data_IF_276809688591
#
_entry.id   IF_276809688591
#
_cell.length_a   1.000
_cell.length_b   1.000
_cell.length_c   1.000
_cell.angle_alpha   90.00
_cell.angle_beta   90.00
_cell.angle_gamma   90.00
#
_symmetry.space_group_name_H-M   'P 1'
#
loop_
_entity.id
_entity.type
_entity.pdbx_description
1 polymer ?
#
# COMPACT_ATOMS: atom_id res chain seq x y z
N UNK A 1 -25.74 -46.67 -17.28
CA UNK A 1 -26.73 -45.34 -16.45
C UNK A 1 -27.54 -45.18 -17.00
N UNK A 2 -28.63 -44.67 -16.23
CA UNK A 2 -29.71 -43.80 -16.44
C UNK A 2 -29.70 -42.43 -17.02
N UNK A 3 -30.64 -42.16 -17.90
CA UNK A 3 -30.37 -40.59 -18.53
C UNK A 3 -30.34 -39.42 -17.49
N UNK A 4 -31.27 -39.19 -16.22
CA UNK A 4 -31.03 -38.95 -15.43
C UNK A 4 -29.34 -39.14 -14.46
N UNK A 5 -29.03 -39.89 -14.01
CA UNK A 5 -27.61 -39.95 -13.96
C UNK A 5 -26.43 -39.48 -15.06
N UNK A 6 -26.93 -39.80 -16.32
CA UNK A 6 -25.68 -39.04 -16.74
C UNK A 6 -25.92 -37.67 -17.10
N UNK A 7 -27.02 -37.44 -17.01
CA UNK A 7 -26.90 -35.33 -16.92
C UNK A 7 -26.34 -35.29 -15.50
N UNK A 8 -26.08 -35.73 -14.68
CA UNK A 8 -25.91 -34.93 -13.20
C UNK A 8 -24.11 -35.36 -13.35
N UNK A 9 -23.89 -36.22 -14.23
CA UNK A 9 -22.44 -36.80 -14.39
C UNK A 9 -21.77 -35.26 -14.98
N UNK A 10 -22.78 -35.31 -16.41
CA UNK A 10 -22.28 -34.05 -16.89
C UNK A 10 -22.41 -32.74 -16.74
N UNK A 11 -23.31 -32.23 -15.76
CA UNK A 11 -23.68 -31.29 -15.09
C UNK A 11 -21.65 -30.78 -13.71
N UNK A 12 -21.59 -32.34 -13.14
CA UNK A 12 -20.80 -32.13 -12.48
C UNK A 12 -19.07 -32.36 -12.99
N UNK A 13 -18.80 -32.25 -14.10
CA UNK A 13 -18.15 -32.38 -14.85
C UNK A 13 -17.46 -31.25 -14.95
N UNK A 14 -18.74 -30.48 -15.93
CA UNK A 14 -18.90 -28.92 -16.55
C UNK A 14 -18.30 -27.45 -15.30
N UNK A 15 -19.03 -28.19 -14.27
CA UNK A 15 -18.41 -27.31 -12.85
C UNK A 15 -17.34 -26.91 -12.75
N UNK A 16 -16.68 -28.51 -12.50
CA UNK A 16 -15.70 -28.70 -12.19
C UNK A 16 -14.58 -28.56 -13.02
N UNK A 17 -14.61 -28.41 -14.37
CA UNK A 17 -13.55 -27.94 -15.45
C UNK A 17 -13.96 -26.34 -15.62
N UNK A 18 -15.02 -25.74 -15.32
CA UNK A 18 -15.23 -24.21 -15.13
C UNK A 18 -14.02 -23.83 -13.69
N UNK A 19 -14.25 -24.61 -12.75
CA UNK A 19 -13.17 -24.73 -11.40
C UNK A 19 -11.66 -24.45 -11.99
N UNK A 20 -11.18 -25.76 -12.87
CA UNK A 20 -9.94 -25.72 -13.55
C UNK A 20 -9.76 -24.37 -13.77
N UNK A 21 -10.53 -23.76 -15.45
CA UNK A 21 -10.13 -22.79 -16.16
C UNK A 21 -10.13 -21.67 -14.63
N UNK A 22 -11.02 -21.23 -13.86
CA UNK A 22 -11.02 -20.15 -12.91
C UNK A 22 -9.30 -20.36 -12.09
N UNK A 23 -9.24 -21.19 -11.85
CA UNK A 23 -7.78 -21.66 -10.80
C UNK A 23 -6.72 -21.25 -11.91
N UNK A 24 -6.48 -21.85 -12.96
CA UNK A 24 -5.65 -21.45 -14.11
C UNK A 24 -5.87 -19.73 -14.08
N UNK A 25 -6.81 -19.26 -14.55
CA UNK A 25 -6.58 -17.60 -14.77
C UNK A 25 -6.15 -16.80 -12.86
N UNK A 26 -5.82 -17.25 -11.80
CA UNK A 26 -5.65 -16.85 -10.71
C UNK A 26 -3.77 -17.20 -10.89
N UNK A 27 -3.23 -18.11 -11.15
CA UNK A 27 -2.45 -18.74 -10.91
C UNK A 27 -0.95 -17.65 -11.38
N UNK A 28 -1.20 -16.48 -11.30
CA UNK A 28 -0.35 -15.32 -11.45
C UNK A 28 -0.80 -14.02 -10.89
N UNK A 29 -1.69 -14.26 -9.75
CA UNK A 29 -2.00 -13.34 -9.08
C UNK A 29 -2.02 -14.01 -7.67
N UNK A 30 -0.89 -13.10 -6.90
CA UNK A 30 -1.28 -12.68 -5.53
C UNK A 30 -1.97 -12.31 -4.43
N UNK A 31 -2.50 -12.68 -3.78
CA UNK A 31 -3.73 -12.40 -2.47
C UNK A 31 -3.17 -11.83 -1.31
N UNK A 32 -2.76 -10.99 -0.84
CA UNK A 32 -2.41 -10.39 1.00
C UNK A 32 -3.58 -9.38 0.90
N UNK A 33 -4.52 -10.00 2.14
CA UNK A 33 -5.17 -9.24 3.25
C UNK A 33 -4.78 -8.87 4.41
N UNK A 34 -5.19 -8.18 5.31
CA UNK A 34 -5.13 -7.92 6.52
C UNK A 34 -6.40 -7.06 7.02
N UNK A 35 -7.63 -8.34 8.17
CA UNK A 35 -8.35 -7.42 8.14
C UNK A 35 -8.75 -7.62 9.73
N UNK A 36 -9.12 -7.09 10.58
CA UNK A 36 -9.60 -7.12 11.96
C UNK A 36 -10.97 -7.63 12.24
N UNK A 37 -10.95 -7.94 13.09
CA UNK A 37 -12.72 -8.37 13.97
C UNK A 37 -12.59 -9.68 13.84
N UNK A 38 -13.92 -10.46 14.58
CA UNK A 38 -14.36 -11.89 15.14
C UNK A 38 -15.52 -12.17 13.89
N UNK A 39 -15.06 -13.09 13.66
CA UNK A 39 -15.93 -13.79 12.53
C UNK A 39 -16.36 -15.16 12.80
N UNK A 40 -17.12 -15.94 13.65
CA UNK A 40 -16.69 -17.68 14.28
C UNK A 40 -16.58 -18.82 13.19
N UNK A 41 -17.49 -18.43 11.97
CA UNK A 41 -17.44 -19.40 11.12
C UNK A 41 -16.38 -19.07 10.16
N UNK A 42 -15.41 -18.62 9.76
CA UNK A 42 -14.52 -17.45 8.94
C UNK A 42 -13.29 -18.20 10.08
N UNK A 43 -12.97 -18.15 11.28
CA UNK A 43 -11.82 -18.12 11.99
C UNK A 43 -12.21 -19.85 12.47
N UNK A 44 -13.55 -20.34 12.67
CA UNK A 44 -13.47 -22.17 12.53
C UNK A 44 -12.98 -22.93 10.88
N UNK A 45 -13.38 -21.89 9.62
CA UNK A 45 -12.86 -22.22 8.41
C UNK A 45 -11.34 -22.25 8.42
N UNK A 46 -10.84 -20.97 8.88
CA UNK A 46 -8.97 -21.28 9.30
C UNK A 46 -8.27 -22.19 10.26
N UNK A 47 -9.20 -22.53 11.14
CA UNK A 47 -8.98 -23.30 12.23
C UNK A 47 -8.63 -24.98 11.37
N UNK A 48 -9.65 -24.96 10.61
CA UNK A 48 -10.01 -26.29 9.85
C UNK A 48 -9.23 -26.36 8.80
N UNK A 49 -8.86 -25.17 7.62
CA UNK A 49 -7.91 -24.79 6.60
C UNK A 49 -6.49 -25.67 7.20
N UNK A 50 -6.43 -25.30 8.21
CA UNK A 50 -4.73 -25.47 8.65
C UNK A 50 -4.54 -27.02 8.88
N UNK A 51 -5.53 -27.69 9.15
CA UNK A 51 -5.68 -29.36 9.69
C UNK A 51 -5.53 -29.81 8.48
N UNK A 52 -6.16 -29.21 7.11
CA UNK A 52 -6.46 -30.28 6.32
C UNK A 52 -6.23 -29.54 4.77
N UNK A 53 -5.05 -28.18 4.62
CA UNK A 53 -4.36 -28.41 4.07
C UNK A 53 -3.04 -28.93 3.35
N UNK A 54 -2.65 -30.18 4.03
CA UNK A 54 -1.90 -31.37 3.32
C UNK A 54 -2.56 -31.98 2.59
N UNK A 55 -4.05 -32.20 2.76
CA UNK A 55 -4.90 -33.21 2.02
C UNK A 55 -5.23 -32.54 1.23
N UNK A 56 -5.47 -30.99 0.72
CA UNK A 56 -5.67 -30.34 -0.30
C UNK A 56 -4.65 -30.26 -1.26
N UNK A 57 -3.27 -30.12 -0.67
CA UNK A 57 -1.67 -29.78 -1.50
C UNK A 57 -1.63 -31.18 -1.50
N UNK A 58 -1.87 -32.38 -1.10
CA UNK A 58 -1.01 -33.41 -1.44
C UNK A 58 -1.84 -34.57 -2.29
N UNK A 59 -3.08 -34.33 -1.98
CA UNK A 59 -4.02 -35.03 -2.70
C UNK A 59 -4.25 -34.98 -3.69
N UNK A 60 -3.99 -35.64 -4.74
CA UNK A 60 -4.03 -35.26 -6.22
C UNK A 60 -5.84 -35.53 -6.80
N UNK A 61 -6.65 -36.06 -5.57
CA UNK A 61 -7.64 -36.38 -6.09
C UNK A 61 -8.82 -34.42 -5.56
N UNK A 62 -7.88 -33.74 -4.96
CA UNK A 62 -8.31 -32.68 -4.61
C UNK A 62 -7.65 -31.72 -5.76
N UNK A 63 -6.98 -31.89 -6.54
CA UNK A 63 -6.05 -30.46 -7.45
C UNK A 63 -7.37 -30.31 -8.28
N UNK A 64 -7.25 -28.57 -8.50
CA UNK A 64 -7.58 -28.19 -9.39
C UNK A 64 -9.79 -28.30 -9.48
N UNK A 65 -9.80 -27.78 -7.86
CA UNK A 65 -11.30 -27.91 -7.83
C UNK A 65 -11.66 -29.05 -7.57
N UNK A 66 -11.05 -30.16 -7.23
CA UNK A 66 -11.57 -31.64 -7.21
C UNK A 66 -11.83 -32.22 -8.28
N UNK A 67 -11.29 -31.60 -9.84
CA UNK A 67 -11.80 -32.21 -11.11
C UNK A 67 -11.00 -33.99 -11.15
N UNK A 68 -9.99 -34.20 -11.13
CA UNK A 68 -9.18 -35.48 -10.84
C UNK A 68 -10.44 -36.34 -10.09
N UNK A 69 -11.05 -36.12 -8.81
CA UNK A 69 -12.02 -37.18 -8.27
C UNK A 69 -12.92 -37.12 -8.83
N UNK A 70 -13.27 -35.97 -9.20
CA UNK A 70 -14.69 -36.32 -10.05
C UNK A 70 -14.92 -37.40 -11.28
N UNK A 71 -13.77 -37.07 -11.82
CA UNK A 71 -13.40 -37.91 -13.02
C UNK A 71 -13.01 -39.46 -13.06
N UNK A 72 -12.29 -39.71 -11.28
CA UNK A 72 -12.26 -40.98 -11.30
C UNK A 72 -13.51 -41.38 -10.53
N UNK A 73 -14.35 -40.13 -9.91
CA UNK A 73 -15.85 -41.07 -9.37
C UNK A 73 -16.34 -41.37 -10.94
N UNK A 74 -16.87 -40.74 -11.55
CA UNK A 74 -17.08 -41.02 -12.61
C UNK A 74 -16.95 -42.18 -13.88
N UNK A 75 -15.57 -42.09 -13.79
CA UNK A 75 -15.47 -43.66 -14.20
C UNK A 75 -15.29 -45.14 -13.64
N UNK A 76 -15.03 -44.95 -12.54
CA UNK A 76 -15.58 -46.12 -11.34
C UNK A 76 -16.95 -45.94 -11.82
N UNK A 77 -18.01 -45.50 -11.65
CA UNK A 77 -19.50 -45.60 -12.06
C UNK A 77 -19.37 -45.84 -13.34
N UNK A 78 -19.25 -45.20 -14.29
CA UNK A 78 -18.94 -45.57 -15.60
C UNK A 78 -19.12 -47.19 -15.98
N UNK A 79 -17.81 -47.44 -15.44
CA UNK A 79 -17.28 -48.74 -15.56
C UNK A 79 -17.65 -49.91 -14.65
N UNK A 80 -18.50 -50.03 -13.75
CA UNK A 80 -18.87 -50.21 -12.97
C UNK A 80 -20.56 -51.01 -13.70
N UNK A 81 -20.98 -50.13 -14.28
CA UNK A 81 -22.42 -50.18 -14.62
C UNK A 81 -22.29 -50.53 -15.88
N UNK A 82 -20.89 -50.75 -17.02
CA UNK A 82 -20.79 -51.22 -18.39
C UNK A 82 -20.51 -52.87 -18.07
N UNK A 83 -19.89 -53.05 -17.13
CA UNK A 83 -19.37 -54.04 -16.90
C UNK A 83 -20.40 -55.17 -16.03
N UNK A 84 -21.66 -54.23 -15.43
CA UNK A 84 -22.59 -55.52 -14.79
C UNK A 84 -23.75 -54.97 -15.85
N UNK A 85 -23.66 -54.60 -16.91
CA UNK A 85 -24.31 -55.25 -17.99
C UNK A 85 -24.00 -56.63 -18.59
N UNK A 86 -23.10 -56.83 -18.70
CA UNK A 86 -22.31 -57.80 -19.15
C UNK A 86 -21.72 -58.94 -17.93
N UNK A 87 -21.61 -58.64 -16.45
CA UNK A 87 -22.44 -59.55 -15.15
C UNK A 87 -23.04 -59.61 -14.40
N UNK A 88 -23.99 -60.30 -13.54
CA UNK A 88 -25.14 -59.97 -13.16
C UNK A 88 -25.08 -58.90 -11.36
N UNK A 89 -23.51 -58.84 -11.26
CA UNK A 89 -23.42 -58.65 -9.94
C UNK A 89 -23.11 -57.33 -9.65
N UNK A 90 -22.46 -56.09 -10.17
CA UNK A 90 -21.20 -55.01 -10.27
C UNK A 90 -22.24 -53.72 -9.71
N UNK A 91 -22.86 -53.39 -10.00
CA UNK A 91 -24.22 -52.37 -9.82
C UNK A 91 -23.94 -51.24 -8.30
N UNK A 92 -23.85 -51.91 -7.24
CA UNK A 92 -23.20 -51.57 -5.99
C UNK A 92 -22.14 -51.13 -5.57
N UNK A 93 -21.48 -51.75 -6.51
CA UNK A 93 -19.26 -51.33 -5.97
C UNK A 93 -19.14 -49.92 -6.78
N UNK A 94 -19.46 -50.09 -8.01
CA UNK A 94 -19.34 -48.33 -8.18
C UNK A 94 -20.14 -47.85 -7.56
N UNK A 95 -21.00 -47.44 -7.53
CA UNK A 95 -22.10 -46.27 -6.64
C UNK A 95 -21.46 -46.24 -5.07
N UNK A 96 -20.84 -47.15 -4.79
CA UNK A 96 -19.78 -46.86 -2.72
C UNK A 96 -18.44 -46.34 -3.51
N UNK A 97 -18.11 -46.77 -4.50
CA UNK A 97 -16.56 -46.09 -4.83
C UNK A 97 -16.92 -45.09 -5.30
N UNK A 98 -17.49 -44.10 -6.34
CA UNK A 98 -17.50 -42.87 -6.44
C UNK A 98 -18.19 -42.08 -5.18
N UNK A 99 -19.15 -42.28 -4.33
CA UNK A 99 -19.08 -41.98 -3.18
C UNK A 99 -18.29 -41.36 -2.46
N UNK A 100 -17.07 -42.90 -2.13
CA UNK A 100 -16.40 -42.55 -1.28
C UNK A 100 -14.99 -41.77 -1.73
N UNK A 101 -15.39 -41.20 -3.19
CA UNK A 101 -14.18 -40.50 -3.84
C UNK A 101 -14.62 -39.07 -4.33
N UNK A 102 -16.42 -39.19 -3.94
CA UNK A 102 -16.97 -37.92 -3.77
C UNK A 102 -16.88 -36.88 -2.15
N UNK A 103 -16.96 -38.04 -1.35
CA UNK A 103 -17.60 -37.68 -0.25
C UNK A 103 -16.41 -36.61 0.56
N UNK A 104 -15.19 -37.27 0.55
CA UNK A 104 -13.91 -35.96 1.07
C UNK A 104 -14.28 -34.64 0.33
N UNK A 105 -14.39 -34.88 -1.26
CA UNK A 105 -14.47 -33.52 -1.66
C UNK A 105 -15.37 -32.74 -1.42
N UNK A 106 -16.64 -33.13 -1.21
CA UNK A 106 -17.49 -32.19 -0.35
C UNK A 106 -17.15 -31.63 1.34
N UNK A 107 -16.45 -32.59 1.69
CA UNK A 107 -15.82 -31.91 3.10
C UNK A 107 -14.97 -31.15 2.83
N UNK A 108 -13.86 -31.26 1.93
CA UNK A 108 -13.10 -30.05 2.01
C UNK A 108 -13.42 -29.23 1.44
N UNK A 109 -14.37 -29.09 0.26
CA UNK A 109 -14.53 -27.98 -0.49
C UNK A 109 -15.93 -27.60 0.14
N UNK A 110 -16.62 -28.41 1.12
CA UNK A 110 -17.67 -27.34 1.61
C UNK A 110 -17.94 -26.66 2.32
N UNK A 111 -16.36 -26.40 3.42
CA UNK A 111 -16.56 -26.10 4.47
C UNK A 111 -16.18 -23.84 4.38
N UNK A 112 -15.84 -23.67 3.22
CA UNK A 112 -15.45 -22.33 2.96
C UNK A 112 -17.15 -21.76 2.54
N UNK A 113 -17.82 -22.04 1.52
CA UNK A 113 -19.26 -21.34 1.16
C UNK A 113 -20.09 -21.53 2.40
N UNK A 114 -20.11 -22.47 3.47
CA UNK A 114 -21.01 -22.78 4.36
C UNK A 114 -20.42 -21.79 5.40
N UNK A 115 -19.70 -21.97 5.66
CA UNK A 115 -18.73 -21.07 6.85
C UNK A 115 -18.97 -19.78 6.38
N UNK A 116 -18.77 -18.98 5.27
CA UNK A 116 -19.34 -17.73 4.52
C UNK A 116 -20.66 -17.40 4.54
N UNK A 117 -21.45 -18.46 4.01
CA UNK A 117 -22.80 -18.17 4.04
C UNK A 117 -23.29 -17.69 5.75
N UNK A 118 -22.87 -18.41 6.72
CA UNK A 118 -22.46 -17.97 7.95
C UNK A 118 -22.58 -17.31 8.62
N UNK A 119 -21.41 -16.79 8.23
CA UNK A 119 -21.13 -15.46 8.62
C UNK A 119 -21.72 -14.32 8.14
N UNK A 120 -22.10 -14.11 6.75
CA UNK A 120 -22.81 -13.18 6.08
C UNK A 120 -24.26 -13.22 6.41
N UNK A 121 -24.76 -13.60 6.68
CA UNK A 121 -26.17 -14.00 7.59
C UNK A 121 -26.71 -13.36 8.70
N UNK A 122 -25.07 -13.86 9.58
CA UNK A 122 -24.69 -13.27 10.77
C UNK A 122 -24.39 -11.74 11.13
N UNK A 123 -23.80 -11.41 10.30
CA UNK A 123 -23.28 -10.07 9.85
C UNK A 123 -22.44 -9.95 8.49
N UNK A 124 -22.96 -8.57 7.95
CA UNK A 124 -22.46 -8.29 6.57
C UNK A 124 -20.96 -7.78 6.75
N UNK A 125 -21.10 -7.29 7.66
CA UNK A 125 -19.83 -6.72 8.27
C UNK A 125 -18.28 -7.85 7.89
N UNK A 126 -18.70 -9.07 8.18
CA UNK A 126 -17.67 -10.32 8.13
C UNK A 126 -17.43 -10.37 6.50
N UNK A 127 -17.60 -10.00 5.62
CA UNK A 127 -17.66 -9.53 3.93
C UNK A 127 -15.56 -9.45 3.87
N UNK A 128 -15.26 -8.21 4.97
CA UNK A 128 -14.07 -7.50 5.18
C UNK A 128 -13.17 -8.54 5.94
N UNK A 129 -13.69 -9.63 6.67
CA UNK A 129 -12.98 -10.44 7.61
C UNK A 129 -12.37 -11.57 6.34
N UNK A 130 -13.34 -11.72 5.00
CA UNK A 130 -13.40 -12.99 4.12
C UNK A 130 -12.73 -12.09 2.96
N UNK A 131 -12.08 -10.76 3.17
CA UNK A 131 -10.83 -10.01 2.06
C UNK A 131 -11.42 -9.32 1.54
N UNK A 132 -13.13 -8.63 1.21
CA UNK A 132 -14.39 -8.00 0.60
C UNK A 132 -14.51 -9.24 -0.71
N UNK A 133 -15.19 -8.56 -1.44
CA UNK A 133 -15.37 -9.09 -2.74
C UNK A 133 -14.29 -10.12 -3.35
N UNK A 134 -13.01 -9.32 -3.59
CA UNK A 134 -11.90 -10.04 -3.86
C UNK A 134 -11.26 -11.30 -3.27
N UNK A 135 -11.80 -11.26 -2.11
CA UNK A 135 -10.94 -12.48 -1.19
C UNK A 135 -12.62 -13.63 -1.31
N UNK A 136 -13.76 -13.16 -1.53
CA UNK A 136 -14.98 -13.87 -2.15
C UNK A 136 -14.61 -14.73 -3.25
N UNK A 137 -14.01 -13.70 -4.10
CA UNK A 137 -13.51 -14.36 -5.49
C UNK A 137 -12.47 -15.70 -5.67
N UNK A 138 -11.50 -15.26 -4.89
CA UNK A 138 -10.64 -16.26 -4.50
C UNK A 138 -10.77 -17.31 -3.56
N UNK A 139 -11.19 -16.93 -2.48
CA UNK A 139 -11.24 -18.41 -0.99
C UNK A 139 -12.66 -18.69 -1.38
N UNK A 140 -13.78 -18.33 -1.84
CA UNK A 140 -15.19 -19.02 -1.51
C UNK A 140 -15.89 -19.51 -2.40
N UNK A 141 -15.08 -19.02 -4.47
CA UNK A 141 -16.36 -19.04 -5.08
C UNK A 141 -15.28 -20.75 -5.93
N UNK A 142 -14.36 -20.69 -5.47
CA UNK A 142 -13.72 -22.08 -6.01
C UNK A 142 -13.99 -23.19 -5.25
N UNK A 143 -14.07 -23.39 -3.90
CA UNK A 143 -14.29 -23.85 -2.94
C UNK A 143 -15.99 -24.79 -3.14
N UNK A 144 -17.03 -23.77 -3.68
CA UNK A 144 -18.31 -23.17 -3.97
C UNK A 144 -18.31 -24.35 -5.28
N UNK A 145 -17.72 -24.21 -6.12
CA UNK A 145 -17.82 -24.81 -7.62
C UNK A 145 -17.56 -26.16 -7.12
N UNK A 146 -16.22 -26.50 -6.11
CA UNK A 146 -15.71 -28.16 -6.24
C UNK A 146 -16.99 -29.11 -5.16
N UNK A 147 -17.38 -28.09 -4.08
CA UNK A 147 -19.11 -28.35 -3.63
C UNK A 147 -19.92 -28.84 -4.16
N UNK A 148 -20.29 -27.76 -5.44
CA UNK A 148 -21.79 -28.49 -6.06
C UNK A 148 -21.23 -29.66 -6.75
N UNK A 149 -20.08 -29.38 -7.31
CA UNK A 149 -19.47 -30.41 -8.66
C UNK A 149 -19.50 -31.94 -7.74
N UNK A 150 -19.19 -31.91 -6.58
CA UNK A 150 -19.12 -33.00 -5.62
C UNK A 150 -21.01 -33.19 -5.11
N UNK A 151 -21.40 -32.12 -4.81
CA UNK A 151 -23.06 -32.75 -4.65
C UNK A 151 -24.02 -33.17 -6.07
N UNK A 152 -23.13 -32.45 -7.31
CA UNK A 152 -23.71 -33.44 -8.57
C UNK A 152 -23.65 -34.62 -9.10
N UNK A 153 -22.29 -35.09 -8.04
CA UNK A 153 -21.54 -36.72 -8.44
C UNK A 153 -22.68 -37.11 -7.55
N UNK A 154 -23.02 -36.97 -6.45
CA UNK A 154 -23.35 -37.78 -5.25
C UNK A 154 -25.10 -37.87 -5.40
N UNK A 155 -25.71 -36.80 -6.47
CA UNK A 155 -26.89 -36.90 -6.85
C UNK A 155 -26.96 -38.05 -8.08
N UNK A 156 -25.62 -38.10 -9.25
CA UNK A 156 -25.73 -38.89 -10.43
C UNK A 156 -25.80 -40.47 -9.64
N UNK A 157 -25.12 -40.74 -8.53
CA UNK A 157 -25.38 -42.09 -7.83
C UNK A 157 -26.04 -42.65 -7.03
N UNK A 158 -27.14 -41.39 -6.57
CA UNK A 158 -28.10 -41.62 -6.01
C UNK A 158 -29.37 -43.12 -6.01
N UNK A 159 -29.31 -44.13 -5.26
CA UNK A 159 -30.09 -44.87 -5.97
C UNK A 159 -31.70 -44.87 -5.73
N UNK A 160 -32.39 -44.92 -7.13
CA UNK A 160 -33.61 -44.77 -7.26
C UNK A 160 -34.60 -45.16 -6.26
N UNK A 161 -35.16 -44.98 -5.10
CA UNK A 161 -35.85 -45.35 -4.27
C UNK A 161 -36.98 -46.16 -4.47
N UNK A 162 -37.05 -46.34 -5.66
CA UNK A 162 -38.35 -47.08 -6.23
C UNK A 162 -38.87 -48.37 -5.45
N UNK A 163 -37.87 -49.30 -5.09
CA UNK A 163 -38.46 -50.55 -4.43
C UNK A 163 -38.40 -50.34 -3.12
N UNK A 164 -38.04 -49.88 -2.18
CA UNK A 164 -38.27 -49.83 -0.81
C UNK A 164 -39.14 -48.64 -0.41
N UNK A 165 -39.32 -47.69 -1.45
CA UNK A 165 -40.20 -46.77 -1.15
C UNK A 165 -41.70 -46.86 -1.36
N UNK A 166 -41.92 -48.20 -2.13
CA UNK A 166 -43.16 -48.16 -2.89
C UNK A 166 -44.10 -48.85 -1.66
N UNK A 167 -43.73 -49.19 -0.41
CA UNK A 167 -44.31 -49.98 0.50
C UNK A 167 -44.44 -48.67 1.66
N UNK A 168 -43.87 -47.62 1.88
CA UNK A 168 -43.97 -46.52 2.71
C UNK A 168 -44.18 -44.91 1.59
N UNK A 169 -44.46 -44.84 1.13
CA UNK A 169 -45.29 -44.27 0.24
C UNK A 169 -46.79 -43.93 0.18
N UNK A 170 -47.35 -45.12 0.39
CA UNK A 170 -48.66 -45.05 0.44
C UNK A 170 -49.46 -43.87 1.56
N UNK A 171 -49.07 -43.59 2.29
CA UNK A 171 -49.25 -42.72 3.65
C UNK A 171 -49.23 -41.63 3.51
N UNK A 172 -47.69 -41.00 3.82
CA UNK A 172 -47.40 -39.95 4.47
C UNK A 172 -46.44 -38.56 3.36
N UNK A 173 -46.80 -39.13 2.11
CA UNK A 173 -46.22 -37.72 1.19
C UNK A 173 -47.37 -36.84 0.13
N UNK A 174 -47.38 -35.69 0.32
CA UNK A 174 -47.79 -34.50 -0.17
C UNK A 174 -47.18 -34.28 -2.05
N UNK A 175 -47.66 -33.81 -2.56
CA UNK A 175 -46.80 -33.73 -4.36
C UNK A 175 -46.13 -32.87 -4.14
N UNK A 176 -46.15 -31.94 -3.71
CA UNK A 176 -45.43 -30.55 -3.95
C UNK A 176 -43.48 -30.74 -3.48
N UNK A 177 -43.23 -31.74 -3.32
CA UNK A 177 -41.50 -32.14 -3.12
C UNK A 177 -41.07 -32.75 -4.09
N UNK A 178 -41.49 -32.99 -5.24
CA UNK A 178 -41.06 -33.02 -6.85
C UNK A 178 -41.26 -32.02 -7.55
N UNK A 179 -41.43 -31.25 -7.61
CA UNK A 179 -41.32 -30.00 -8.16
C UNK A 179 -40.28 -28.63 -7.39
N UNK A 180 -39.23 -29.27 -6.62
CA UNK A 180 -38.41 -28.22 -5.83
C UNK A 180 -36.87 -28.77 -6.54
N UNK A 181 -36.38 -28.89 -7.57
CA UNK A 181 -35.30 -29.46 -8.25
C UNK A 181 -34.77 -27.86 -8.55
N UNK A 182 -35.93 -27.72 -10.14
CA UNK A 182 -35.94 -26.72 -10.96
C UNK A 182 -35.65 -25.00 -10.00
N UNK A 183 -36.86 -24.80 -9.12
CA UNK A 183 -36.24 -23.37 -8.07
C UNK A 183 -35.37 -23.54 -7.34
N UNK A 184 -34.30 -24.63 -6.94
CA UNK A 184 -32.97 -24.83 -6.04
C UNK A 184 -32.44 -24.44 -6.88
N UNK A 185 -32.09 -24.48 -8.69
CA UNK A 185 -31.33 -24.49 -9.66
C UNK A 185 -31.57 -22.77 -9.86
N UNK A 186 -32.95 -22.29 -10.29
CA UNK A 186 -32.80 -21.11 -10.17
C UNK A 186 -33.02 -19.91 -9.08
N UNK A 187 -33.22 -20.34 -7.96
CA UNK A 187 -32.68 -20.13 -6.61
C UNK A 187 -31.14 -19.75 -6.58
N UNK A 188 -30.07 -20.43 -7.00
CA UNK A 188 -28.86 -20.75 -7.40
C UNK A 188 -28.25 -19.64 -8.32
N UNK A 189 -28.74 -19.61 -9.10
CA UNK A 189 -28.33 -18.64 -10.43
C UNK A 189 -29.24 -17.07 -10.19
N UNK A 190 -30.01 -17.18 -9.55
CA UNK A 190 -30.94 -15.95 -8.79
C UNK A 190 -30.05 -15.27 -7.76
N UNK A 191 -29.30 -16.25 -7.02
CA UNK A 191 -28.44 -15.42 -5.66
C UNK A 191 -26.78 -14.88 -6.31
N UNK A 192 -26.92 -15.40 -7.43
CA UNK A 192 -25.35 -14.68 -8.14
C UNK A 192 -25.74 -13.51 -9.24
N UNK A 193 -27.07 -13.44 -8.96
CA UNK A 193 -27.28 -12.30 -10.56
C UNK A 193 -27.16 -10.51 -9.93
N UNK A 194 -27.16 -10.60 -8.10
CA UNK A 194 -26.31 -9.63 -7.52
C UNK A 194 -24.86 -9.10 -7.27
N UNK A 195 -24.40 -10.39 -7.54
CA UNK A 195 -23.06 -10.48 -7.63
C UNK A 195 -22.22 -10.00 -8.68
N UNK A 196 -22.90 -10.21 -9.96
CA UNK A 196 -23.02 -9.42 -11.71
C UNK A 196 -23.36 -8.18 -11.31
N UNK A 197 -24.64 -7.51 -10.91
CA UNK A 197 -24.30 -6.21 -10.35
C UNK A 197 -23.66 -5.64 -9.68
N UNK A 198 -23.17 -5.59 -8.54
CA UNK A 198 -22.28 -5.59 -7.81
C UNK A 198 -20.87 -5.42 -8.26
N UNK A 199 -20.74 -5.88 -9.29
CA UNK A 199 -19.41 -6.59 -9.78
C UNK A 199 -18.86 -4.65 -10.10
N UNK A 200 -17.89 -4.10 -9.10
CA UNK A 200 -16.69 -3.30 -9.20
C UNK A 200 -16.59 -3.10 -10.42
N UNK A 201 -16.50 -2.20 -11.08
CA UNK A 201 -16.33 -2.01 -13.13
C UNK A 201 -14.91 -2.17 -12.98
N UNK A 202 -14.12 -2.27 -14.07
CA UNK A 202 -13.05 -3.17 -14.40
C UNK A 202 -11.88 -2.01 -14.57
N UNK A 203 -12.36 -0.81 -13.95
CA UNK A 203 -11.69 0.50 -13.96
C UNK A 203 -10.71 -0.39 -12.78
N UNK A 204 -11.33 -0.70 -11.95
CA UNK A 204 -10.60 -0.59 -10.82
C UNK A 204 -9.48 -2.31 -10.58
N UNK A 205 -9.17 -2.58 -11.72
CA UNK A 205 -7.92 -3.66 -11.75
C UNK A 205 -6.98 -3.21 -12.16
N UNK A 206 -6.91 -2.15 -13.07
CA UNK A 206 -5.29 -1.91 -13.74
C UNK A 206 -5.19 -0.61 -14.07
N UNK A 207 -5.80 0.87 -14.02
CA UNK A 207 -5.63 2.09 -14.63
C UNK A 207 -4.85 3.03 -13.22
N UNK A 208 -5.28 3.53 -11.84
CA UNK A 208 -5.37 4.00 -10.84
C UNK A 208 -4.15 3.50 -10.19
N UNK A 209 -2.86 2.82 -10.83
CA UNK A 209 -1.53 2.77 -10.74
C UNK A 209 -0.97 4.41 -10.91
N UNK A 210 -0.61 4.85 -9.40
CA UNK A 210 -0.01 6.63 -9.92
C UNK A 210 1.32 6.02 -10.66
N UNK A 211 1.45 6.14 -11.89
CA UNK A 211 3.24 6.04 -12.66
C UNK A 211 3.55 7.42 -11.85
N UNK A 212 4.49 6.94 -10.78
CA UNK A 212 5.48 8.52 -10.60
C UNK A 212 5.58 8.90 -11.49
N UNK A 213 5.16 9.76 -11.93
CA UNK A 213 5.96 10.74 -12.85
C UNK A 213 7.54 10.65 -12.29
N UNK A 214 8.48 10.34 -13.58
CA UNK A 214 9.94 10.62 -12.96
C UNK A 214 10.21 12.36 -12.80
N UNK A 215 10.39 12.22 -12.18
CA UNK A 215 10.40 13.62 -11.62
C UNK A 215 9.97 14.03 -10.54
N UNK A 216 8.28 14.07 -9.77
CA UNK A 216 7.34 14.46 -8.97
C UNK A 216 8.43 14.51 -7.44
N UNK A 217 8.87 15.63 -7.45
CA UNK A 217 9.09 15.42 -5.54
C UNK A 217 7.75 15.04 -4.63
N UNK A 218 8.27 14.27 -3.67
CA UNK A 218 7.41 13.65 -2.92
C UNK A 218 6.88 15.02 -2.05
N UNK A 219 5.71 15.28 -2.05
CA UNK A 219 5.01 16.47 -0.95
C UNK A 219 4.14 17.10 -2.23
N UNK A 220 4.73 17.34 -3.54
CA UNK A 220 3.64 18.09 -4.64
C UNK A 220 2.48 17.29 -4.72
N UNK A 221 1.85 18.12 -3.81
CA UNK A 221 0.28 17.45 -4.68
C UNK A 221 -0.49 18.05 -5.29
N UNK A 222 0.37 18.05 -7.02
CA UNK A 222 0.02 18.06 -7.87
C UNK A 222 -1.46 17.53 -8.82
N UNK A 223 -2.39 18.97 -8.73
CA UNK A 223 -3.36 18.35 -8.71
C UNK A 223 -4.09 17.20 -9.61
N UNK A 224 -4.05 16.29 -8.46
CA UNK A 224 -4.95 14.66 -9.39
C UNK A 224 -3.89 14.38 -10.38
N UNK A 225 -2.96 13.77 -10.85
CA UNK A 225 -1.94 13.40 -11.46
C UNK A 225 -2.75 12.54 -12.84
N UNK A 226 -3.89 12.42 -12.52
CA UNK A 226 -4.78 11.47 -13.76
C UNK A 226 -5.40 12.67 -14.10
N UNK A 227 -5.17 13.61 -14.10
CA UNK A 227 -5.64 14.90 -14.86
C UNK A 227 -7.42 15.20 -15.00
N UNK A 228 -8.05 16.04 -15.48
CA UNK A 228 -9.68 16.30 -16.00
C UNK A 228 -10.42 15.07 -16.00
N UNK A 229 -11.45 15.50 -15.69
CA UNK A 229 -12.38 14.54 -16.34
C UNK A 229 -13.11 12.69 -15.08
N UNK A 230 -14.33 12.13 -15.69
CA UNK A 230 -14.65 11.39 -14.92
C UNK A 230 -13.69 10.07 -14.34
N UNK A 231 -12.71 9.57 -14.94
CA UNK A 231 -11.53 8.34 -15.03
C UNK A 231 -10.76 9.43 -14.17
N UNK A 232 -10.61 10.43 -13.54
CA UNK A 232 -9.57 11.50 -12.82
C UNK A 232 -10.18 11.36 -11.57
N UNK A 233 -11.51 11.57 -11.72
CA UNK A 233 -12.48 11.74 -10.20
C UNK A 233 -12.71 10.17 -9.72
N UNK A 234 -12.84 9.16 -10.41
CA UNK A 234 -13.30 7.99 -9.73
C UNK A 234 -11.73 7.29 -9.44
N UNK A 235 -10.54 7.77 -10.10
CA UNK A 235 -9.34 7.14 -9.67
C UNK A 235 -9.11 7.88 -8.24
N UNK A 236 -9.05 8.90 -7.46
CA UNK A 236 -8.96 9.80 -6.55
C UNK A 236 -10.32 9.67 -5.70
N UNK A 237 -11.12 9.16 -6.02
CA UNK A 237 -12.44 9.05 -5.35
C UNK A 237 -12.41 7.26 -4.48
N UNK A 238 -11.68 6.37 -5.62
CA UNK A 238 -10.94 5.09 -4.98
C UNK A 238 -10.12 4.54 -4.36
N UNK A 239 -9.37 5.67 -3.98
CA UNK A 239 -7.95 6.07 -3.33
C UNK A 239 -8.21 6.55 -2.38
N UNK A 240 -9.12 6.97 -2.28
CA UNK A 240 -9.69 7.54 -0.81
C UNK A 240 -9.98 6.59 0.08
N UNK A 241 -10.88 5.40 -0.42
CA UNK A 241 -11.29 3.99 0.59
C UNK A 241 -12.51 4.67 0.58
N UNK A 242 -13.33 5.60 0.54
CA UNK A 242 -14.83 5.81 1.09
C UNK A 242 -15.60 5.35 0.09
N UNK A 243 -15.28 4.99 -0.65
CA UNK A 243 -16.12 4.67 -2.09
C UNK A 243 -16.02 3.00 -2.41
N UNK A 244 -15.71 2.14 -1.54
CA UNK A 244 -15.17 0.58 -1.97
C UNK A 244 -16.22 0.25 -2.62
N UNK A 245 -17.65 0.27 -2.40
CA UNK A 245 -18.70 -0.66 -2.29
C UNK A 245 -19.36 0.45 -3.45
N UNK A 246 -19.46 1.17 -3.84
CA UNK A 246 -20.30 2.61 -4.76
C UNK A 246 -20.35 1.71 -6.49
N UNK A 247 -20.93 1.52 -7.16
CA UNK A 247 -20.62 1.45 -8.91
C UNK A 247 -20.12 2.62 -9.29
N UNK A 248 -19.13 2.62 -10.28
CA UNK A 248 -19.02 3.62 -11.14
C UNK A 248 -19.74 4.69 -11.66
N UNK A 249 -21.07 3.74 -11.73
CA UNK A 249 -21.88 4.51 -12.18
C UNK A 249 -22.37 5.63 -11.55
N UNK A 250 -23.26 5.11 -10.40
CA UNK A 250 -23.59 5.85 -9.10
C UNK A 250 -22.48 6.59 -8.75
N UNK A 251 -21.09 6.67 -8.87
CA UNK A 251 -20.03 7.59 -8.39
C UNK A 251 -19.97 8.57 -9.07
N UNK A 252 -19.89 8.48 -10.30
CA UNK A 252 -19.75 9.70 -11.39
C UNK A 252 -21.27 10.63 -11.37
N UNK A 253 -22.50 9.97 -10.79
CA UNK A 253 -23.98 10.40 -10.88
C UNK A 253 -23.57 11.22 -9.42
N UNK A 254 -22.96 10.74 -8.48
CA UNK A 254 -22.96 11.48 -7.11
C UNK A 254 -21.76 12.85 -7.87
N UNK A 255 -20.72 12.24 -8.30
CA UNK A 255 -19.50 13.62 -8.74
C UNK A 255 -20.29 15.17 -9.29
N UNK A 256 -20.88 14.68 -10.14
CA UNK A 256 -22.14 15.34 -11.23
C UNK A 256 -22.45 16.13 -10.25
N UNK A 257 -23.77 15.42 -9.06
CA UNK A 257 -24.31 15.48 -8.72
C UNK A 257 -23.56 16.66 -7.54
N UNK A 258 -22.41 16.67 -6.79
CA UNK A 258 -21.35 17.19 -5.98
C UNK A 258 -21.52 18.54 -7.37
N UNK A 259 -20.56 18.70 -8.06
CA UNK A 259 -20.55 19.58 -9.60
C UNK A 259 -21.89 20.46 -8.94
N UNK A 260 -22.79 20.26 -9.39
CA UNK A 260 -23.79 20.78 -9.37
C UNK A 260 -24.48 21.42 -8.29
N UNK A 261 -23.89 21.59 -7.09
CA UNK A 261 -24.12 21.99 -5.48
C UNK A 261 -22.71 22.69 -5.01
N UNK A 262 -22.16 23.01 -6.17
CA UNK A 262 -20.78 23.45 -5.55
C UNK A 262 -20.80 25.03 -5.41
N UNK A 263 -20.40 25.33 -4.55
CA UNK A 263 -19.90 26.96 -4.47
C UNK A 263 -18.84 26.94 -3.95
N UNK A 264 -18.54 28.73 -5.00
CA UNK A 264 -16.59 28.75 -4.49
C UNK A 264 -15.94 29.42 -2.96
N UNK A 265 -15.44 28.39 -2.97
CA UNK A 265 -14.81 28.07 -1.58
C UNK A 265 -15.06 27.13 -0.48
N UNK A 266 -15.63 26.20 -1.39
CA UNK A 266 -15.94 24.99 -0.63
C UNK A 266 -14.68 23.83 0.10
N UNK A 267 -15.24 23.41 0.78
CA UNK A 267 -14.16 22.33 1.36
C UNK A 267 -13.78 20.80 0.43
N UNK A 268 -15.05 20.84 -0.18
CA UNK A 268 -14.73 19.40 -0.92
C UNK A 268 -14.46 20.03 -2.31
N UNK A 269 -13.74 21.00 -2.84
CA UNK A 269 -13.31 21.78 -4.03
C UNK A 269 -12.07 20.43 -4.78
N UNK A 270 -11.29 20.08 -3.45
CA UNK A 270 -10.01 19.19 -3.97
C UNK A 270 -10.75 18.07 -4.31
N UNK A 271 -11.94 17.31 -4.16
CA UNK A 271 -12.00 16.30 -4.58
C UNK A 271 -13.11 16.01 -5.68
N UNK A 272 -14.12 17.36 -5.87
CA UNK A 272 -14.92 17.75 -6.92
C UNK A 272 -14.01 18.28 -8.21
N UNK A 273 -12.68 18.69 -8.24
CA UNK A 273 -11.92 19.42 -9.03
C UNK A 273 -11.77 18.23 -10.53
N UNK A 274 -11.93 17.21 -10.26
CA UNK A 274 -11.22 15.99 -11.66
C UNK A 274 -12.66 16.28 -12.12
N UNK A 275 -13.91 16.30 -11.91
CA UNK A 275 -15.02 16.40 -12.34
C UNK A 275 -16.23 17.85 -12.68
N UNK A 276 -15.57 18.48 -11.26
CA UNK A 276 -16.08 19.99 -12.05
C UNK A 276 -15.45 21.39 -12.31
N UNK A 277 -15.83 21.79 -13.48
CA UNK A 277 -14.52 22.81 -13.81
C UNK A 277 -14.54 24.15 -13.07
N UNK A 278 -15.79 24.77 -12.06
CA UNK A 278 -15.35 25.38 -11.02
C UNK A 278 -14.69 25.55 -10.16
N UNK A 279 -14.61 24.10 -9.58
CA UNK A 279 -13.88 24.15 -8.19
C UNK A 279 -12.65 23.65 -9.21
N UNK A 280 -12.54 23.49 -9.90
CA UNK A 280 -10.85 23.32 -10.61
C UNK A 280 -10.52 24.85 -10.31
N UNK A 281 -11.13 25.43 -11.15
CA UNK A 281 -10.99 27.16 -11.06
C UNK A 281 -10.37 27.47 -9.90
N UNK A 282 -11.07 27.31 -8.82
CA UNK A 282 -11.27 27.76 -7.53
C UNK A 282 -9.86 27.26 -7.00
N UNK A 283 -9.72 25.90 -7.15
CA UNK A 283 -8.09 25.47 -6.94
C UNK A 283 -7.12 25.86 -7.42
N UNK A 284 -7.21 26.58 -8.78
CA UNK A 284 -6.39 26.94 -9.37
C UNK A 284 -6.11 28.23 -8.87
N UNK A 285 -6.73 28.65 -8.61
CA UNK A 285 -7.06 30.33 -8.16
C UNK A 285 -5.65 30.13 -6.66
N UNK A 286 -6.53 29.50 -6.34
CA UNK A 286 -5.81 29.22 -4.63
C UNK A 286 -4.63 28.89 -4.39
N UNK A 287 -4.17 27.46 -5.61
CA UNK A 287 -2.82 27.40 -5.71
C UNK A 287 -2.05 28.79 -5.88
N UNK A 288 -2.10 29.27 -6.50
CA UNK A 288 -1.83 30.45 -7.17
C UNK A 288 -1.47 31.37 -5.97
N UNK A 289 -2.47 31.54 -5.28
CA UNK A 289 -2.56 33.05 -4.29
C UNK A 289 -1.04 32.34 -3.23
N UNK A 290 -1.02 30.55 -2.83
CA UNK A 290 -0.87 30.15 -1.87
C UNK A 290 1.09 30.29 -2.76
N UNK A 291 1.26 30.17 -3.71
CA UNK A 291 2.52 30.17 -4.54
C UNK A 291 2.92 31.55 -4.72
N UNK A 292 2.07 32.70 -4.90
CA UNK A 292 2.85 34.04 -4.49
C UNK A 292 2.88 34.38 -3.28
N UNK A 293 1.93 34.25 -2.47
CA UNK A 293 2.59 34.43 -0.74
C UNK A 293 4.00 33.34 -0.53
N UNK A 294 3.84 32.31 -1.08
CA UNK A 294 5.30 31.90 -0.52
C UNK A 294 6.86 32.73 -1.13
N UNK A 295 6.40 32.51 -2.42
CA UNK A 295 7.30 33.27 -3.33
C UNK A 295 8.03 34.68 -3.17
N UNK A 296 7.11 35.53 -2.48
CA UNK A 296 6.78 36.42 -1.72
C UNK A 296 7.31 36.46 -0.30
N UNK A 297 7.19 35.43 0.67
CA UNK A 297 8.07 35.25 1.60
C UNK A 297 9.82 35.05 1.51
N UNK A 298 9.80 33.87 0.31
CA UNK A 298 11.17 33.46 0.09
C UNK A 298 12.21 34.44 -0.19
N UNK A 299 11.40 35.63 -0.97
CA UNK A 299 11.74 36.65 -1.52
C UNK A 299 12.21 37.69 -0.37
N UNK A 300 11.18 37.74 0.60
CA UNK A 300 11.49 38.47 1.83
C UNK A 300 12.69 37.86 2.64
N UNK A 301 12.91 36.69 2.59
CA UNK A 301 14.01 36.26 3.42
C UNK A 301 15.24 36.14 2.75
N UNK A 302 15.27 36.01 1.63
CA UNK A 302 16.00 36.43 1.39
C UNK A 302 17.03 37.69 1.08
N UNK A 303 15.58 38.82 1.16
CA UNK A 303 16.39 40.66 1.25
C UNK A 303 16.89 40.23 3.31
N UNK A 304 16.73 39.70 3.70
CA UNK A 304 17.20 39.65 5.16
C UNK A 304 18.71 38.84 4.95
N UNK A 305 18.67 37.77 4.55
CA UNK A 305 20.11 37.26 4.48
C UNK A 305 20.91 38.20 3.38
N UNK A 306 20.74 39.18 2.47
CA UNK A 306 21.29 39.78 1.37
C UNK A 306 21.96 40.95 2.02
N UNK A 307 20.86 41.07 2.85
CA UNK A 307 21.37 42.70 3.98
C UNK A 307 22.44 42.42 5.52
N UNK A 308 22.27 41.22 5.60
CA UNK A 308 22.99 40.80 6.87
C UNK A 308 24.45 40.19 6.57
N UNK A 309 25.08 40.52 5.43
CA UNK A 309 26.26 40.48 4.74
C UNK A 309 27.66 40.28 5.94
N UNK A 310 28.47 39.77 6.22
CA UNK A 310 29.35 39.40 6.82
C UNK A 310 30.32 40.51 6.07
N UNK A 311 31.15 41.21 6.87
CA UNK A 311 32.35 41.95 6.83
C UNK A 311 33.93 41.95 7.36
N UNK A 312 34.44 40.25 6.69
CA UNK A 312 35.48 40.34 7.45
C UNK A 312 36.69 40.81 7.64
N UNK A 313 36.99 40.45 9.09
CA UNK A 313 38.42 41.11 9.40
C UNK A 313 39.41 41.38 8.66
N UNK A 314 39.61 40.12 7.55
CA UNK A 314 40.93 39.76 7.14
C UNK A 314 40.48 39.00 5.69
N UNK A 315 41.20 39.28 4.53
CA UNK A 315 40.87 38.67 3.56
C UNK A 315 40.53 37.04 3.52
N UNK A 316 39.63 36.77 2.77
CA UNK A 316 39.04 35.29 3.20
C UNK A 316 40.13 34.97 1.43
N UNK A 317 40.11 33.53 1.23
CA UNK A 317 40.59 33.23 -0.22
C UNK A 317 39.37 32.82 -0.87
N UNK A 318 38.06 32.56 -0.29
CA UNK A 318 36.91 31.88 -0.78
C UNK A 318 36.07 32.51 0.04
N UNK A 319 34.45 33.15 0.14
CA UNK A 319 33.84 32.94 0.18
C UNK A 319 32.12 32.67 -0.44
N UNK A 320 31.12 32.18 -0.05
CA UNK A 320 30.30 31.43 -0.51
C UNK A 320 29.23 32.09 0.43
N UNK A 321 28.34 32.40 -0.28
CA UNK A 321 26.74 32.89 0.63
C UNK A 321 25.80 31.84 -0.21
N UNK A 322 24.72 31.26 0.41
CA UNK A 322 23.73 30.94 0.36
C UNK A 322 22.73 31.11 1.10
N UNK A 323 21.21 30.72 0.93
CA UNK A 323 19.79 30.34 2.25
C UNK A 323 19.92 28.91 1.84
N UNK A 324 19.65 28.14 3.03
CA UNK A 324 19.66 26.60 3.03
C UNK A 324 18.97 26.68 4.07
N UNK A 325 17.58 25.77 3.94
CA UNK A 325 17.14 24.99 5.12
C UNK A 325 17.38 23.85 5.42
N UNK A 326 17.06 23.14 6.84
CA UNK A 326 17.10 21.95 7.15
C UNK A 326 15.92 21.95 7.19
N UNK A 327 15.43 20.35 7.13
CA UNK A 327 14.54 19.23 7.30
C UNK A 327 14.96 19.00 9.15
N UNK A 328 15.83 18.56 9.28
CA UNK A 328 15.91 18.07 10.15
C UNK A 328 16.96 18.78 11.38
N UNK A 329 17.39 19.84 11.19
CA UNK A 329 17.86 20.76 12.11
C UNK A 329 19.57 21.00 12.28
N UNK A 330 19.72 20.14 11.45
CA UNK A 330 21.17 19.66 10.94
C UNK A 330 21.68 20.04 9.59
N UNK A 331 22.86 20.81 9.72
CA UNK A 331 24.10 20.98 7.66
C UNK A 331 25.00 19.74 8.48
N UNK A 332 25.66 19.01 7.50
CA UNK A 332 26.52 17.90 7.72
C UNK A 332 27.33 17.82 6.37
N UNK A 333 28.61 17.45 7.12
CA UNK A 333 29.44 17.15 6.00
C UNK A 333 29.96 15.70 6.51
N UNK A 334 29.70 14.77 5.12
CA UNK A 334 30.14 13.53 5.54
C UNK A 334 31.08 12.69 4.55
N UNK A 335 31.76 12.54 4.56
CA UNK A 335 32.96 12.09 3.81
C UNK A 335 33.41 10.20 3.55
N UNK A 336 32.34 10.04 4.28
CA UNK A 336 32.67 8.74 4.04
C UNK A 336 31.32 7.90 4.11
N UNK A 337 31.18 6.66 3.59
CA UNK A 337 29.82 6.24 3.90
C UNK A 337 29.09 5.85 5.24
N UNK A 338 30.28 5.18 6.14
CA UNK A 338 29.95 4.54 7.41
C UNK A 338 29.38 6.27 8.78
N UNK A 339 29.76 7.50 7.52
CA UNK A 339 29.19 8.49 8.42
C UNK A 339 27.68 8.93 9.04
N UNK A 340 26.95 8.86 8.01
CA UNK A 340 25.22 8.65 8.27
C UNK A 340 24.81 8.25 9.61
N UNK A 341 25.71 7.30 10.35
CA UNK A 341 25.82 7.03 11.65
C UNK A 341 25.25 8.24 12.63
N UNK A 342 24.11 7.91 13.12
CA UNK A 342 23.51 9.19 13.96
C UNK A 342 24.25 9.11 15.49
N UNK A 343 25.25 8.47 16.02
CA UNK A 343 25.87 8.33 16.73
C UNK A 343 26.68 9.77 17.27
N UNK A 344 26.99 10.38 16.25
CA UNK A 344 27.47 11.41 16.64
C UNK A 344 26.79 12.87 16.69
N UNK A 345 25.17 12.76 16.14
CA UNK A 345 24.34 13.83 16.69
C UNK A 345 23.88 13.40 18.10
N UNK A 346 23.63 11.85 18.44
CA UNK A 346 23.30 11.68 19.97
C UNK A 346 24.26 11.52 21.24
N UNK A 347 25.43 11.92 20.49
CA UNK A 347 26.85 12.14 21.13
C UNK A 347 27.09 13.75 21.55
N UNK A 348 26.43 14.61 20.83
CA UNK A 348 25.92 16.06 21.12
C UNK A 348 25.06 16.42 22.44
N UNK A 349 25.69 17.03 23.17
CA UNK A 349 24.99 17.23 24.94
C UNK A 349 23.81 18.69 23.94
N UNK A 350 22.77 18.55 24.42
CA UNK A 350 21.68 19.66 24.71
C UNK A 350 22.23 21.16 24.58
N UNK A 351 22.42 21.29 23.42
CA UNK A 351 22.95 22.91 23.16
C UNK A 351 24.42 23.04 22.43
N UNK A 352 24.84 21.75 22.15
CA UNK A 352 26.24 21.89 21.35
C UNK A 352 25.85 22.41 20.21
N UNK A 353 26.37 23.30 19.61
CA UNK A 353 26.23 24.03 17.93
C UNK A 353 27.20 23.10 17.09
N UNK A 354 28.18 22.94 17.21
CA UNK A 354 28.98 21.51 16.11
C UNK A 354 29.72 20.75 16.87
N UNK A 355 29.76 19.62 15.96
CA UNK A 355 30.54 18.44 16.62
C UNK A 355 31.27 18.11 15.51
N UNK A 356 31.97 17.36 15.54
CA UNK A 356 32.82 16.78 14.20
C UNK A 356 34.00 15.08 15.29
N UNK A 357 34.25 14.34 14.46
CA UNK A 357 35.13 13.08 14.08
C UNK A 357 35.90 12.99 12.48
N UNK A 358 36.84 12.72 12.61
CA UNK A 358 37.03 12.24 11.34
C UNK A 358 36.29 12.29 10.09
N UNK A 359 35.89 13.19 8.89
CA UNK A 359 35.21 12.47 8.25
C UNK A 359 34.05 12.83 8.05
N UNK A 360 33.28 13.30 9.00
CA UNK A 360 31.87 13.68 9.64
C UNK A 360 31.79 14.89 10.70
N UNK A 361 30.99 15.99 10.25
CA UNK A 361 31.04 17.27 10.86
C UNK A 361 29.78 17.79 10.70
N UNK A 362 29.08 17.91 12.02
CA UNK A 362 27.56 18.11 12.47
C UNK A 362 27.23 19.72 12.53
N UNK A 363 26.57 20.62 12.05
CA UNK A 363 26.40 21.89 12.56
C UNK A 363 24.76 21.83 12.87
N UNK A 364 24.08 22.06 14.24
CA UNK A 364 22.95 22.27 14.71
C UNK A 364 22.48 23.72 14.25
N UNK A 365 21.27 23.70 13.93
CA UNK A 365 20.49 24.93 13.52
C UNK A 365 18.86 24.51 13.72
N UNK A 366 17.82 25.64 13.29
CA UNK A 366 16.74 25.53 13.55
C UNK A 366 15.82 24.63 12.38
N UNK A 367 15.55 23.92 12.82
CA UNK A 367 14.52 23.28 11.47
C UNK A 367 13.57 23.78 10.98
N UNK A 368 13.18 24.51 11.93
CA UNK A 368 11.47 25.90 11.12
C UNK A 368 12.42 26.94 10.92
N UNK A 369 13.22 27.15 10.72
CA UNK A 369 13.85 28.47 10.29
C UNK A 369 15.18 28.10 8.89
N UNK A 370 15.12 29.02 8.17
CA UNK A 370 15.77 28.95 6.57
C UNK A 370 17.34 29.62 7.18
N UNK A 371 18.61 29.16 6.97
CA UNK A 371 20.08 29.64 7.34
C UNK A 371 20.07 30.66 6.39
N UNK A 372 20.40 31.73 6.69
CA UNK A 372 21.35 32.45 6.24
C UNK A 372 23.14 32.14 6.11
N UNK A 373 23.37 31.37 5.02
CA UNK A 373 24.63 30.95 5.07
C UNK A 373 25.82 31.39 4.61
N UNK A 374 26.82 32.12 5.01
CA UNK A 374 27.93 32.40 4.81
C UNK A 374 29.35 31.80 5.09
N UNK A 375 29.75 30.99 3.89
CA UNK A 375 30.91 29.91 4.38
C UNK A 375 32.29 30.85 3.93
N UNK A 376 33.48 30.94 4.49
CA UNK A 376 34.45 31.96 4.45
C UNK A 376 36.02 31.01 4.59
N UNK A 377 37.32 31.04 3.98
CA UNK A 377 38.24 29.80 3.94
C UNK A 377 39.38 30.90 3.81
N UNK A 378 40.24 30.55 4.94
CA UNK A 378 41.54 31.53 4.97
C UNK A 378 42.55 30.49 4.99
N UNK A 379 43.43 31.32 4.51
CA UNK A 379 44.96 30.81 4.27
C UNK A 379 45.59 30.31 5.94
N UNK A 380 45.37 31.33 7.04
CA UNK A 380 45.29 31.31 8.30
C UNK A 380 44.90 31.84 8.95
N UNK A 381 44.74 31.34 10.57
CA UNK A 381 43.56 31.31 11.61
C UNK A 381 43.20 32.73 11.29
N UNK A 382 41.83 33.23 11.08
CA UNK A 382 41.29 34.76 11.23
C UNK A 382 41.23 35.27 12.40
N UNK A 383 41.05 36.42 12.77
CA UNK A 383 40.69 36.76 13.96
C UNK A 383 39.38 36.43 14.59
N UNK A 384 39.10 36.28 16.09
CA UNK A 384 37.62 36.44 16.52
C UNK A 384 36.87 37.07 16.72
N UNK A 385 35.50 36.80 16.10
CA UNK A 385 34.56 38.00 16.01
C UNK A 385 33.54 37.25 16.74
N UNK A 386 33.38 37.53 18.39
CA UNK A 386 31.99 37.17 18.80
C UNK A 386 31.11 38.53 19.06
N UNK A 387 31.68 39.46 18.55
CA UNK A 387 30.45 40.66 18.90
C UNK A 387 29.11 40.43 17.71
N UNK A 388 27.78 40.82 18.31
CA UNK A 388 26.40 40.53 17.83
C UNK A 388 25.92 38.64 17.35
N UNK A 389 26.90 38.04 17.62
CA UNK A 389 26.90 36.59 17.81
C UNK A 389 26.04 36.21 19.21
N UNK A 390 25.65 34.80 18.74
CA UNK A 390 24.78 34.43 20.14
C UNK A 390 26.10 32.74 20.67
N UNK A 391 25.94 32.58 19.54
CA UNK A 391 27.26 31.57 19.45
C UNK A 391 28.04 31.12 18.97
N UNK A 392 29.25 30.94 18.95
CA UNK A 392 30.41 31.05 18.25
C UNK A 392 31.68 30.18 18.57
N UNK A 393 31.52 28.85 18.53
CA UNK A 393 32.32 27.63 18.38
C UNK A 393 33.35 27.03 17.05
N UNK A 394 34.81 26.84 17.80
CA UNK A 394 35.77 26.54 17.29
C UNK A 394 36.04 25.06 17.68
N UNK A 395 36.10 24.08 16.21
CA UNK A 395 36.50 22.92 16.17
C UNK A 395 37.62 22.43 15.81
N UNK A 396 38.62 21.36 15.55
CA UNK A 396 38.83 20.52 15.19
C UNK A 396 38.74 19.66 14.21
N UNK A 397 38.91 19.64 12.59
CA UNK A 397 38.50 18.56 11.69
C UNK A 397 38.95 18.29 11.18
N UNK A 398 39.28 16.83 11.07
CA UNK A 398 40.08 16.07 10.15
C UNK A 398 39.41 15.40 8.92
N UNK A 399 39.47 16.31 7.59
CA UNK A 399 39.33 15.67 6.52
C UNK A 399 40.22 14.60 5.98
N UNK A 400 39.60 13.21 5.53
CA UNK A 400 40.42 12.17 4.97
C UNK A 400 40.53 12.02 3.82
N UNK A 401 39.67 12.40 3.17
CA UNK A 401 39.74 12.26 1.29
C UNK A 401 39.78 13.93 0.81
N UNK A 402 39.39 14.86 1.83
CA UNK A 402 39.77 16.36 1.13
C UNK A 402 38.52 17.37 0.61
N UNK A 403 37.42 16.86 0.91
CA UNK A 403 35.88 17.16 0.54
C UNK A 403 35.67 17.17 1.52
N UNK A 404 35.22 18.46 2.44
CA UNK A 404 34.09 19.03 3.23
C UNK A 404 32.71 19.73 2.49
N UNK A 405 31.62 18.69 2.10
CA UNK A 405 30.80 19.90 1.63
C UNK A 405 29.30 19.63 2.71
N UNK A 406 28.92 20.98 2.82
CA UNK A 406 28.09 20.81 3.71
C UNK A 406 26.49 20.83 3.09
N UNK A 407 25.99 19.70 3.73
CA UNK A 407 24.46 19.90 2.96
C UNK A 407 23.23 19.47 4.08
N UNK A 408 22.27 19.15 3.76
CA UNK A 408 21.24 18.83 4.55
C UNK A 408 20.81 17.09 4.30
N UNK A 409 21.41 16.68 5.39
CA UNK A 409 21.03 14.74 5.38
C UNK A 409 19.51 14.32 4.54
N UNK A 410 18.64 15.17 4.75
CA UNK A 410 17.22 14.83 3.57
C UNK A 410 17.35 14.97 2.71
N UNK A 411 17.97 15.97 2.12
CA UNK A 411 18.07 16.13 0.46
C UNK A 411 19.35 15.82 -0.15
N UNK A 412 20.41 15.44 0.50
CA UNK A 412 21.67 14.50 0.12
C UNK A 412 23.15 15.72 -0.36
N UNK A 413 22.02 16.60 -1.40
CA UNK A 413 22.41 17.79 -2.07
C UNK A 413 22.90 19.02 -2.02
N UNK A 414 24.11 19.71 -1.97
CA UNK A 414 24.01 21.28 -2.02
C UNK A 414 24.88 21.70 -2.71
N UNK A 415 24.65 23.12 -2.90
CA UNK A 415 25.23 24.04 -3.56
C UNK A 415 26.36 24.21 -3.61
N UNK A 416 26.42 23.64 -2.26
CA UNK A 416 27.97 24.42 -1.42
C UNK A 416 29.43 24.49 -2.16
N UNK A 417 30.27 24.38 -2.16
CA UNK A 417 31.08 23.56 -2.97
C UNK A 417 32.31 23.50 -1.74
N UNK A 418 33.31 22.47 -2.21
CA UNK A 418 33.90 21.81 -1.21
C UNK A 418 34.59 23.35 -0.14
N UNK A 419 34.84 22.75 0.89
CA UNK A 419 35.64 23.90 1.99
C UNK A 419 36.67 23.18 1.94
N UNK A 420 37.44 21.88 1.89
CA UNK A 420 38.83 21.64 1.74
C UNK A 420 39.38 22.01 0.70
N UNK A 421 39.62 23.47 0.54
CA UNK A 421 40.64 23.98 -0.23
C UNK A 421 41.71 23.80 -0.35
N UNK A 422 42.85 22.64 0.60
CA UNK A 422 44.00 22.68 0.42
C UNK A 422 43.82 21.13 -0.04
N UNK A 423 42.79 20.08 0.11
CA UNK A 423 42.79 18.69 -0.26
C UNK A 423 42.36 18.30 1.54
N UNK A 424 43.03 16.74 1.29
CA UNK A 424 43.62 16.50 2.71
C UNK A 424 44.04 17.39 3.64
N UNK A 425 43.70 16.36 5.10
CA UNK A 425 44.32 17.53 6.34
C UNK A 425 43.57 18.11 7.13
N UNK A 426 44.30 18.96 7.96
CA UNK A 426 43.39 19.16 9.26
C UNK A 426 42.95 20.46 9.20
N UNK A 427 41.68 21.05 9.42
CA UNK A 427 40.95 22.12 9.49
C UNK A 427 40.36 22.57 11.06
N UNK A 428 40.12 23.70 11.11
CA UNK A 428 39.03 24.40 11.94
C UNK A 428 38.30 24.86 11.74
N UNK A 429 37.49 24.62 11.92
CA UNK A 429 36.12 25.07 11.38
C UNK A 429 35.62 25.97 13.01
N UNK A 430 35.05 27.14 12.59
CA UNK A 430 34.65 28.31 13.57
C UNK A 430 33.49 28.56 12.94
N UNK A 431 32.35 28.00 13.84
CA UNK A 431 30.99 28.23 13.68
C UNK A 431 30.25 29.42 14.40
N UNK A 432 30.11 30.54 13.99
CA UNK A 432 29.12 31.88 14.68
C UNK A 432 27.82 31.31 14.36
N UNK A 433 26.72 31.57 15.11
CA UNK A 433 25.25 31.22 15.34
C UNK A 433 25.10 32.00 15.66
N UNK A 434 23.81 33.46 14.81
CA UNK A 434 22.70 34.11 15.45
C UNK A 434 21.59 33.51 15.29
N UNK A 435 20.48 33.32 16.81
CA UNK A 435 19.11 32.69 16.59
C UNK A 435 18.23 33.66 16.05
N UNK A 436 17.50 32.94 15.50
CA UNK A 436 16.29 34.06 15.02
C UNK A 436 15.86 34.93 15.63
N UNK A 437 14.36 35.51 15.15
CA UNK A 437 13.88 36.64 16.49
C UNK A 437 12.54 35.34 16.89
N UNK A 438 12.45 33.86 15.92
CA UNK A 438 11.45 33.85 16.80
C UNK A 438 9.68 33.71 15.69
N UNK A 439 9.92 34.56 15.26
CA UNK A 439 8.73 34.92 13.87
C UNK A 439 9.16 34.80 12.59
N UNK A 440 7.52 34.02 12.41
CA UNK A 440 7.89 33.26 11.04
C UNK A 440 8.37 34.08 10.18
N UNK A 441 9.36 33.83 9.32
CA UNK A 441 10.48 34.39 8.02
C UNK A 441 10.97 35.30 9.00
N UNK A 442 11.80 34.69 9.68
CA UNK A 442 13.52 35.33 10.70
C UNK A 442 14.40 34.10 10.21
N UNK A 443 15.17 34.56 8.82
CA UNK A 443 15.89 33.38 9.11
C UNK A 443 17.10 33.59 10.20
N UNK A 444 17.49 32.41 10.60
CA UNK A 444 18.65 32.23 11.74
C UNK A 444 20.12 32.33 10.67
N UNK A 445 20.97 32.75 11.51
CA UNK A 445 22.34 33.24 10.44
C UNK A 445 23.49 32.67 10.55
N UNK A 446 24.07 32.01 10.07
CA UNK A 446 25.34 31.02 10.18
C UNK A 446 26.74 31.61 9.51
N UNK A 447 27.96 31.50 10.50
CA UNK A 447 28.79 32.06 9.87
C UNK A 447 29.97 31.08 9.58
N UNK A 448 30.47 30.37 8.91
CA UNK A 448 31.16 29.31 9.30
C UNK A 448 32.79 29.82 8.30
N UNK A 449 33.68 29.91 9.30
CA UNK A 449 35.38 30.12 8.95
C UNK A 449 36.02 28.59 8.97
N UNK A 450 36.22 28.56 7.90
CA UNK A 450 37.48 27.22 7.54
C UNK A 450 38.19 27.70 7.04
N UNK A 451 39.81 27.51 7.99
CA UNK A 451 41.20 27.34 8.10
C UNK A 451 41.80 26.04 8.44
N UNK A 452 43.29 25.81 7.82
CA UNK A 452 44.07 24.95 8.24
C UNK A 452 44.57 25.08 10.05
N UNK A 453 44.63 24.15 10.65
CA UNK A 453 45.48 23.75 11.62
C UNK A 453 44.92 22.48 12.34
N UNK A 454 46.20 22.28 13.47
CA UNK A 454 46.28 21.01 13.91
C UNK A 454 45.77 20.49 15.17
N UNK A 455 44.56 21.87 15.66
CA UNK A 455 43.96 21.40 17.33
C UNK A 455 42.55 20.80 17.13
N UNK A 456 42.63 19.56 17.82
CA UNK A 456 41.51 18.89 18.47
C UNK A 456 40.71 19.47 19.37
N UNK A 457 40.62 20.37 20.04
CA UNK A 457 40.11 20.65 21.10
C UNK A 457 38.73 22.02 20.82
N UNK A 458 37.74 21.32 21.12
CA UNK A 458 36.42 22.15 20.86
C UNK A 458 36.72 23.87 22.11
N UNK A 459 36.49 24.61 21.17
CA UNK A 459 36.63 26.62 22.07
C UNK A 459 35.44 26.85 21.72
N UNK A 460 34.99 26.63 22.92
CA UNK A 460 33.04 28.08 22.89
C UNK A 460 34.06 29.11 23.00
N UNK A 461 34.00 30.54 22.22
CA UNK A 461 33.91 31.90 22.59
C UNK A 461 32.53 32.36 23.08
N UNK A 462 32.84 33.08 24.62
CA UNK A 462 31.45 33.40 24.70
C UNK A 462 31.95 35.22 24.85
N UNK A 463 30.99 36.10 24.13
CA UNK A 463 30.59 36.89 24.43
C UNK A 463 31.51 37.57 25.23
N UNK A 464 32.42 39.06 25.29
CA UNK A 464 32.93 39.63 26.59
C UNK A 464 31.79 40.64 27.02
N UNK A 465 30.45 40.14 27.67
CA UNK A 465 29.66 41.09 28.64
C UNK A 465 30.22 42.64 28.72
#
# INVERSE_FOLDING_TARGET
MSRRSRWWWTVALVVSSAGLAYDLTLTNTGFGWFSFGYCPARDLYDSATALWWPARVYLPLAWYAGLPGIVLAFLAHWATTHWAATRRGGLRAGRVLARVAVAPLLVLYGLAPLAFALDIARDTQCLDRWGGPPGVGLFVVPDAVAAVAALCALAAVRVPRHRAGRLLRSLTRPPWVRRSAAPLAALALVAFLPVADLAVGDIARRPCELRPGEGSVPGELDVLAYGAGERAFLCGARASGRFRNVSDRDLIAYGRAVCDAYRPGDADAYFAAAICPPAEADLRKQKAAEEAEFEAREAADQRVCDAARHRPLTRPVRVMRTRMGTDYGVIESSETEDAFDDDLLRSMAAGDLVAAVPGHLIIRSHSDYDNCLTAELYRRRPPVEVKGWDHVVEIGYESPTGHIELMDPMVGESELPDLAFRGKGRYRVRVHYRKPEWEAGTPQHLLIMVYPGSGRRTVEYLPRS
#
